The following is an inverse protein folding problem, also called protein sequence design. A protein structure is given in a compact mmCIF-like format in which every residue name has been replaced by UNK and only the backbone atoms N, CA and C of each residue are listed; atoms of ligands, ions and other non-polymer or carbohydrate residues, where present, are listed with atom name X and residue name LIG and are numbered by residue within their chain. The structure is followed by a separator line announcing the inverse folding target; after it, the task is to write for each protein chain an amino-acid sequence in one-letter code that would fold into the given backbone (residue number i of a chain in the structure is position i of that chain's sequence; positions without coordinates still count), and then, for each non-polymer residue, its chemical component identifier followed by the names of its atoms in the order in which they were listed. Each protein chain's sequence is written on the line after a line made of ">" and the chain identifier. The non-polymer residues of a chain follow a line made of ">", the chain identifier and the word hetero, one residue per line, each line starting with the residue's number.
data_IF_571227043939
#
_entry.id   IF_571227043939
#
_cell.length_a   1.000
_cell.length_b   1.000
_cell.length_c   1.000
_cell.angle_alpha   90.00
_cell.angle_beta   90.00
_cell.angle_gamma   90.00
#
_symmetry.space_group_name_H-M   'P 1'
#
loop_
_entity.id
_entity.type
_entity.pdbx_description
1 polymer ?
#
# COMPACT_ATOMS: atom_id res chain seq x y z
N UNK A 1 43.07 5.90 -26.98
CA UNK A 1 41.75 6.52 -27.09
C UNK A 1 41.62 7.48 -26.94
N UNK A 2 41.23 7.86 -28.03
CA UNK A 2 41.10 9.33 -29.06
C UNK A 2 39.79 10.20 -28.47
N UNK A 3 40.01 11.61 -27.73
CA UNK A 3 39.00 11.79 -27.25
C UNK A 3 38.67 12.76 -28.41
N UNK A 4 36.85 12.73 -28.44
CA UNK A 4 36.28 13.61 -30.29
C UNK A 4 35.87 14.78 -29.47
N UNK A 5 36.68 15.60 -29.86
CA UNK A 5 36.04 17.12 -29.32
C UNK A 5 34.97 17.45 -29.82
N UNK A 6 33.62 17.65 -28.79
CA UNK A 6 32.81 17.94 -30.00
C UNK A 6 32.79 19.33 -30.47
N UNK A 7 32.21 20.16 -31.37
CA UNK A 7 32.63 21.20 -31.76
C UNK A 7 31.28 22.52 -31.42
N UNK A 8 31.14 23.25 -31.61
CA UNK A 8 29.71 24.56 -31.33
C UNK A 8 29.08 23.89 -32.38
N UNK A 9 29.42 23.69 -33.71
CA UNK A 9 28.73 22.87 -34.90
C UNK A 9 27.89 21.59 -34.76
N UNK A 10 27.91 21.11 -33.22
CA UNK A 10 27.27 19.50 -33.28
C UNK A 10 26.46 20.30 -31.87
N UNK A 11 26.56 21.40 -31.42
CA UNK A 11 25.48 21.99 -30.30
C UNK A 11 24.42 22.32 -31.31
N UNK A 12 23.37 21.87 -31.37
CA UNK A 12 21.70 22.28 -31.89
C UNK A 12 21.08 22.53 -30.95
N UNK A 13 20.42 24.70 -30.84
CA UNK A 13 19.68 24.83 -30.01
C UNK A 13 18.42 23.86 -30.59
N UNK A 14 17.74 23.48 -29.82
CA UNK A 14 16.29 23.20 -30.30
C UNK A 14 15.29 23.88 -29.23
N UNK A 15 14.86 25.22 -29.96
CA UNK A 15 13.79 25.85 -29.35
C UNK A 15 12.43 25.36 -29.49
N UNK A 16 11.60 24.74 -28.25
CA UNK A 16 10.84 24.53 -28.20
C UNK A 16 9.61 25.27 -27.48
N UNK A 17 8.60 25.55 -28.03
CA UNK A 17 7.64 26.59 -27.64
C UNK A 17 7.05 26.21 -26.25
N UNK A 18 7.01 26.66 -25.27
CA UNK A 18 6.28 26.29 -23.69
C UNK A 18 5.09 27.38 -23.69
N UNK A 19 4.19 27.07 -24.09
CA UNK A 19 3.18 27.44 -23.33
C UNK A 19 2.96 27.85 -21.52
N UNK A 20 2.63 28.87 -21.45
CA UNK A 20 3.00 29.35 -19.81
C UNK A 20 1.27 29.63 -19.19
N UNK A 21 0.69 28.40 -18.94
CA UNK A 21 -1.17 29.14 -18.08
C UNK A 21 -0.93 29.60 -16.67
N UNK A 22 -1.46 30.73 -16.17
CA UNK A 22 -1.62 31.24 -15.11
C UNK A 22 -3.16 31.17 -14.73
N UNK A 23 -3.43 30.78 -13.75
CA UNK A 23 -4.58 30.31 -12.98
C UNK A 23 -4.96 31.73 -12.44
N UNK A 24 -5.86 32.25 -12.49
CA UNK A 24 -6.59 33.62 -11.63
C UNK A 24 -8.03 33.18 -11.21
N UNK A 25 -8.30 34.00 -9.95
CA UNK A 25 -9.27 34.24 -9.04
C UNK A 25 -10.04 35.49 -9.31
N UNK A 26 -10.93 35.71 -10.13
CA UNK A 26 -11.13 37.05 -9.97
C UNK A 26 -10.53 37.87 -11.51
N UNK A 27 -9.67 39.32 -10.67
CA UNK A 27 -8.05 39.46 -11.25
C UNK A 27 -7.54 40.06 -10.73
N UNK A 28 -7.39 38.47 -9.92
CA UNK A 28 -6.00 38.18 -9.03
C UNK A 28 -5.30 37.23 -9.21
N UNK A 29 -4.22 37.08 -10.24
CA UNK A 29 -3.43 36.01 -10.22
C UNK A 29 -3.17 35.00 -9.04
N UNK A 30 -3.43 33.99 -9.34
CA UNK A 30 -2.88 33.17 -8.06
C UNK A 30 -2.11 32.85 -6.96
N UNK A 31 -1.14 33.05 -6.17
CA UNK A 31 -0.21 32.70 -5.70
C UNK A 31 -0.04 31.79 -4.27
N UNK A 32 1.20 31.71 -3.88
CA UNK A 32 1.16 30.45 -3.17
C UNK A 32 0.29 30.85 -1.64
N UNK A 33 0.62 31.66 -1.64
CA UNK A 33 -0.45 32.36 -0.03
C UNK A 33 -2.38 31.65 -0.46
N UNK A 34 -2.51 32.46 -1.93
CA UNK A 34 -4.02 32.33 -2.04
C UNK A 34 -4.04 30.48 -2.44
N UNK A 35 -2.75 30.20 -3.03
CA UNK A 35 -2.87 28.08 -3.01
C UNK A 35 -3.29 27.51 -1.09
N UNK A 36 -2.78 28.14 -0.34
CA UNK A 36 -2.47 27.39 0.69
C UNK A 36 -4.02 27.64 1.54
N UNK A 37 -4.59 29.19 1.35
CA UNK A 37 -6.42 29.17 1.82
C UNK A 37 -7.42 28.10 1.06
N UNK A 38 -7.28 27.43 -0.17
CA UNK A 38 -7.91 26.33 -0.70
C UNK A 38 -7.76 25.24 0.42
N UNK A 39 -8.88 24.91 0.61
CA UNK A 39 -9.57 23.47 1.06
C UNK A 39 -8.34 22.66 1.00
N UNK A 40 -7.99 21.80 1.51
CA UNK A 40 -6.94 20.31 1.42
C UNK A 40 -8.36 19.51 1.55
N UNK A 41 -8.12 18.64 0.53
CA UNK A 41 -9.20 17.39 0.11
C UNK A 41 -8.36 16.81 -0.62
N UNK A 42 -8.92 15.21 -0.68
CA UNK A 42 -8.02 13.85 -1.62
C UNK A 42 -8.54 14.19 -2.75
N UNK A 43 -8.33 14.15 -4.04
CA UNK A 43 -9.05 14.20 -5.11
C UNK A 43 -9.19 12.95 -5.92
N UNK A 44 -8.06 11.95 -5.06
CA UNK A 44 -8.57 10.75 -5.65
C UNK A 44 -9.93 9.70 -4.69
N UNK A 45 -10.98 9.49 -5.31
CA UNK A 45 -11.86 8.28 -4.69
C UNK A 45 -10.88 6.58 -4.66
N UNK A 46 -10.75 6.34 -3.92
CA UNK A 46 -9.96 5.13 -3.59
C UNK A 46 -10.92 3.60 -3.95
N UNK A 47 -12.34 4.43 -3.43
CA UNK A 47 -13.26 3.17 -3.29
C UNK A 47 -13.86 3.02 -4.81
N UNK A 48 -13.80 4.34 -5.76
CA UNK A 48 -14.58 4.40 -6.78
C UNK A 48 -13.83 4.23 -8.27
N UNK A 49 -12.86 4.22 -8.03
CA UNK A 49 -11.66 4.53 -8.84
C UNK A 49 -11.88 5.95 -9.68
N UNK A 50 -12.19 7.17 -9.13
CA UNK A 50 -13.08 8.18 -9.46
C UNK A 50 -12.49 9.63 -9.01
N UNK A 51 -11.84 10.65 -9.98
CA UNK A 51 -11.75 11.59 -9.33
C UNK A 51 -13.11 12.69 -8.43
N UNK A 52 -12.84 13.05 -7.48
CA UNK A 52 -13.93 13.67 -6.36
C UNK A 52 -14.71 14.81 -7.03
N UNK A 53 -13.42 15.56 -7.97
CA UNK A 53 -13.64 16.16 -8.80
C UNK A 53 -12.86 16.52 -10.37
N UNK A 54 -12.66 17.40 -10.95
CA UNK A 54 -11.76 18.18 -12.01
C UNK A 54 -10.34 18.39 -11.37
N UNK A 55 -9.48 17.98 -12.25
CA UNK A 55 -8.37 18.91 -12.05
C UNK A 55 -8.08 19.68 -12.82
N UNK A 56 -7.07 20.80 -12.59
CA UNK A 56 -6.97 21.79 -13.39
C UNK A 56 -5.44 21.77 -13.62
N UNK A 57 -4.65 21.29 -12.55
CA UNK A 57 -3.45 21.02 -13.06
C UNK A 57 -2.44 21.73 -11.89
N UNK A 58 -1.06 21.09 -11.98
CA UNK A 58 -0.14 20.90 -10.79
C UNK A 58 0.68 22.37 -10.64
N UNK A 59 0.60 22.24 -9.34
CA UNK A 59 1.12 23.56 -8.59
C UNK A 59 2.64 22.96 -7.79
N UNK A 60 4.01 24.30 -8.73
CA UNK A 60 5.23 23.44 -8.24
C UNK A 60 5.35 24.40 -6.66
N UNK A 61 5.06 23.47 -5.51
CA UNK A 61 4.93 24.24 -4.33
C UNK A 61 5.30 24.12 -3.40
N UNK A 62 6.38 23.86 -2.68
CA UNK A 62 6.80 22.31 -1.78
C UNK A 62 7.13 23.60 -0.22
N UNK A 63 5.87 23.15 0.77
CA UNK A 63 6.67 24.00 2.13
C UNK A 63 6.23 22.62 3.74
N UNK A 64 7.03 22.78 4.42
CA UNK A 64 6.84 22.42 5.80
C UNK A 64 5.66 22.40 5.99
N UNK A 65 5.42 21.23 6.44
CA UNK A 65 3.76 20.89 6.87
C UNK A 65 2.60 20.91 5.34
N UNK A 66 3.48 20.44 4.12
CA UNK A 66 2.12 20.21 3.03
C UNK A 66 1.61 18.47 3.70
N UNK A 67 1.69 17.98 4.67
CA UNK A 67 1.44 16.91 4.30
C UNK A 67 2.71 15.62 4.24
N UNK A 68 3.22 15.90 4.00
CA UNK A 68 4.58 15.03 3.49
C UNK A 68 5.87 15.14 3.74
N UNK A 69 6.83 14.25 3.70
CA UNK A 69 7.69 14.43 4.41
C UNK A 69 8.96 15.36 3.68
N UNK A 70 9.89 16.07 3.78
CA UNK A 70 10.66 16.52 3.15
C UNK A 70 10.74 16.52 2.19
N UNK A 71 10.95 15.12 1.97
CA UNK A 71 12.18 14.33 1.18
C UNK A 71 11.01 13.39 0.63
N UNK A 72 10.12 13.26 0.55
CA UNK A 72 8.83 11.94 -0.57
C UNK A 72 8.47 12.91 -1.91
N UNK A 73 8.41 12.23 -2.87
CA UNK A 73 8.26 12.39 -4.03
C UNK A 73 6.52 12.81 -3.56
N UNK A 74 6.17 14.00 -4.04
CA UNK A 74 4.73 14.25 -4.02
C UNK A 74 4.22 15.54 -5.38
N UNK A 75 2.82 15.77 -5.34
CA UNK A 75 2.62 16.67 -6.18
C UNK A 75 1.75 17.59 -5.80
N UNK A 76 1.01 18.85 -6.13
CA UNK A 76 0.15 19.66 -5.22
C UNK A 76 -0.64 19.73 -6.61
N UNK A 77 -2.13 19.75 -6.66
CA UNK A 77 -2.98 19.48 -7.18
C UNK A 77 -4.05 20.72 -7.13
N UNK A 78 -4.11 21.33 -8.15
CA UNK A 78 -5.48 22.71 -7.96
C UNK A 78 -6.82 21.63 -8.51
N UNK A 79 -8.26 21.28 -8.16
CA UNK A 79 -8.79 20.95 -8.49
C UNK A 79 -10.08 21.80 -7.94
N UNK A 80 -11.42 20.84 -8.59
CA UNK A 80 -12.62 21.93 -8.61
C UNK A 80 -13.73 20.64 -8.05
N UNK A 81 -14.87 21.05 -6.83
CA UNK A 81 -15.67 19.99 -6.81
C UNK A 81 -16.80 21.10 -6.83
N UNK A 82 -17.66 20.67 -7.66
CA UNK A 82 -18.79 22.15 -8.18
C UNK A 82 -18.65 23.26 -8.04
N UNK A 83 -18.52 24.38 -7.77
CA UNK A 83 -18.38 25.42 -8.16
C UNK A 83 -16.92 25.92 -6.86
N UNK A 84 -16.44 25.22 -6.42
CA UNK A 84 -15.44 25.12 -4.95
C UNK A 84 -14.06 24.92 -5.97
N UNK A 85 -12.83 25.70 -5.32
CA UNK A 85 -11.68 25.05 -5.75
C UNK A 85 -11.23 24.49 -4.73
N UNK A 86 -10.17 23.46 -4.71
CA UNK A 86 -9.93 22.69 -3.43
C UNK A 86 -7.94 22.72 -4.27
N UNK A 87 -7.05 21.65 -2.80
CA UNK A 87 -6.40 21.54 -3.35
C UNK A 87 -5.62 20.12 -2.92
N UNK A 88 -5.08 19.56 -3.37
CA UNK A 88 -4.82 18.07 -3.33
C UNK A 88 -3.25 17.99 -2.99
N UNK A 89 -2.66 17.44 -2.30
CA UNK A 89 -1.20 16.96 -1.91
C UNK A 89 -1.23 15.17 -2.09
N UNK A 90 -0.66 15.05 -3.41
CA UNK A 90 -0.79 13.74 -3.22
C UNK A 90 1.03 12.91 -3.60
N UNK A 91 0.85 11.94 -3.00
CA UNK A 91 2.22 11.20 -2.94
C UNK A 91 2.37 10.00 -4.09
N UNK A 92 3.78 9.97 -4.42
CA UNK A 92 4.18 8.71 -4.94
C UNK A 92 3.88 7.45 -4.70
N UNK A 93 3.20 6.20 -4.85
CA UNK A 93 3.02 5.10 -4.32
C UNK A 93 2.99 4.84 -2.71
N UNK A 94 4.29 4.78 -2.43
CA UNK A 94 4.24 4.14 -1.08
C UNK A 94 4.72 5.50 0.16
N UNK A 95 4.56 6.72 -0.56
CA UNK A 95 4.96 8.15 0.20
C UNK A 95 2.83 8.45 0.81
N UNK A 96 1.98 8.37 -0.08
CA UNK A 96 0.52 8.53 0.04
C UNK A 96 0.42 7.95 1.38
N UNK A 97 -0.21 8.76 2.58
CA UNK A 97 -0.58 8.30 3.88
C UNK A 97 -1.93 7.50 3.32
N UNK A 98 -2.69 8.12 2.59
CA UNK A 98 -4.35 7.09 2.53
C UNK A 98 -4.04 5.78 1.60
N UNK A 99 -3.14 5.63 0.80
CA UNK A 99 -2.82 4.87 -0.42
C UNK A 99 -2.09 3.75 0.70
N UNK A 100 -1.14 4.48 1.55
CA UNK A 100 -0.43 3.16 2.56
C UNK A 100 -1.17 2.94 3.35
N UNK A 101 -1.63 3.35 3.82
CA UNK A 101 -3.00 2.60 5.16
C UNK A 101 -3.95 1.81 4.52
N UNK A 102 -4.04 1.64 3.12
CA UNK A 102 -5.39 0.90 3.02
C UNK A 102 -4.67 -0.66 2.34
N UNK A 103 -2.96 -0.21 1.70
CA UNK A 103 -2.23 -1.14 1.31
C UNK A 103 -1.74 -1.84 2.43
N UNK A 104 -1.13 -1.29 3.23
CA UNK A 104 -0.95 -1.83 4.63
C UNK A 104 -2.11 -2.51 5.54
N UNK A 105 -3.36 -2.29 5.63
CA UNK A 105 -4.78 -3.14 6.05
C UNK A 105 -4.94 -4.71 5.12
N UNK A 106 -4.79 -4.14 4.21
CA UNK A 106 -4.68 -5.57 2.92
C UNK A 106 -3.60 -6.52 3.23
N UNK A 107 -2.26 -6.16 3.53
CA UNK A 107 -1.17 -6.77 3.94
C UNK A 107 -1.29 -7.28 5.51
N UNK A 108 -1.98 -6.71 6.31
CA UNK A 108 -2.25 -7.30 7.45
C UNK A 108 -3.59 -8.48 7.02
N UNK A 109 -4.12 -8.25 6.62
CA UNK A 109 -5.16 -9.24 6.36
C UNK A 109 -4.80 -10.26 5.39
N UNK A 110 -3.80 -10.23 4.36
CA UNK A 110 -3.09 -11.09 3.71
C UNK A 110 -2.18 -12.24 4.59
N UNK A 111 -1.26 -11.39 5.64
CA UNK A 111 -0.80 -11.92 6.60
C UNK A 111 -1.71 -13.01 7.68
N UNK A 112 -2.63 -12.19 7.79
CA UNK A 112 -3.26 -12.96 8.72
C UNK A 112 -3.73 -14.75 8.60
N UNK A 113 -4.37 -14.54 7.17
CA UNK A 113 -4.85 -15.56 6.09
C UNK A 113 -3.53 -16.67 6.39
N UNK A 114 -2.02 -16.14 5.85
CA UNK A 114 -1.06 -17.14 5.74
C UNK A 114 -0.86 -17.80 7.25
N UNK A 115 -0.81 -16.77 8.50
CA UNK A 115 -0.88 -17.64 9.69
C UNK A 115 -2.02 -18.39 9.72
N UNK A 116 -2.90 -18.26 9.50
CA UNK A 116 -3.82 -19.25 9.19
C UNK A 116 -3.80 -20.45 8.67
N UNK A 117 -3.38 -20.54 7.20
CA UNK A 117 -2.69 -21.30 6.58
C UNK A 117 -1.84 -22.19 7.15
N UNK A 118 -0.66 -21.52 7.70
CA UNK A 118 0.22 -22.71 8.17
C UNK A 118 -0.76 -23.08 9.39
N UNK A 119 -1.10 -22.81 10.53
CA UNK A 119 -1.69 -23.60 11.27
C UNK A 119 -2.51 -24.53 11.02
N UNK A 120 -3.44 -24.43 9.76
CA UNK A 120 -4.37 -25.37 9.45
C UNK A 120 -3.31 -26.55 9.12
N UNK A 121 -2.59 -26.36 8.33
CA UNK A 121 -1.29 -27.25 7.64
C UNK A 121 -0.83 -28.35 8.79
N UNK A 122 0.08 -27.09 9.58
CA UNK A 122 0.33 -28.21 11.23
C UNK A 122 -0.25 -28.94 11.90
N UNK A 123 -1.84 -28.21 11.98
CA UNK A 123 -2.82 -29.43 12.78
C UNK A 123 -3.51 -30.34 11.72
N UNK A 124 -3.06 -30.81 10.61
CA UNK A 124 -3.47 -31.28 9.48
C UNK A 124 -2.00 -32.79 9.04
N UNK A 125 -0.96 -32.46 10.46
CA UNK A 125 -0.16 -33.00 10.46
C UNK A 125 1.40 -32.50 9.54
N UNK A 126 1.61 -31.52 8.79
CA UNK A 126 2.32 -31.25 7.96
C UNK A 126 3.42 -30.46 8.59
N UNK A 127 4.90 -30.56 8.10
CA UNK A 127 5.95 -29.88 9.28
C UNK A 127 6.36 -28.64 8.48
N UNK A 128 6.35 -27.71 9.31
CA UNK A 128 6.36 -26.21 8.93
C UNK A 128 8.40 -26.33 8.52
N UNK A 129 9.09 -25.77 7.56
CA UNK A 129 10.16 -25.15 7.37
C UNK A 129 10.41 -23.86 7.89
N UNK A 130 11.67 -23.66 8.67
CA UNK A 130 11.54 -21.95 8.98
C UNK A 130 13.26 -21.88 8.27
N UNK A 131 13.21 -21.25 7.56
CA UNK A 131 14.51 -20.42 6.60
C UNK A 131 14.94 -19.43 8.18
N UNK A 132 15.75 -19.42 8.93
CA UNK A 132 16.43 -18.81 9.51
C UNK A 132 16.66 -19.25 10.94
N UNK A 133 17.56 -19.99 11.68
CA UNK A 133 17.53 -20.29 13.12
C UNK A 133 17.87 -18.56 13.88
N UNK A 134 16.88 -17.81 14.31
CA UNK A 134 17.03 -16.45 15.05
C UNK A 134 15.57 -16.14 15.45
N UNK A 135 15.89 -14.54 16.28
CA UNK A 135 14.81 -14.20 16.78
C UNK A 135 13.52 -14.05 15.90
N UNK A 136 14.26 -13.85 14.31
CA UNK A 136 12.56 -13.80 12.97
C UNK A 136 12.79 -15.05 12.51
N UNK A 137 11.98 -16.12 12.20
CA UNK A 137 11.77 -17.24 11.32
C UNK A 137 10.81 -16.95 10.32
N UNK A 138 11.56 -16.35 9.32
CA UNK A 138 10.00 -17.27 8.09
C UNK A 138 9.76 -18.42 7.71
N UNK A 139 8.24 -18.27 8.67
CA UNK A 139 7.74 -20.35 8.33
C UNK A 139 6.99 -20.30 7.14
N UNK A 140 7.46 -21.49 6.59
CA UNK A 140 6.73 -21.89 5.43
C UNK A 140 6.17 -23.51 5.37
N UNK A 141 4.94 -23.52 5.34
CA UNK A 141 4.27 -24.56 4.94
C UNK A 141 3.03 -24.88 3.67
N UNK A 142 3.40 -25.73 2.89
CA UNK A 142 2.72 -26.06 1.76
C UNK A 142 2.34 -25.02 1.37
N UNK A 143 3.48 -24.25 0.76
CA UNK A 143 3.33 -22.63 0.22
C UNK A 143 3.05 -21.53 0.56
N UNK A 144 2.08 -21.93 1.66
CA UNK A 144 2.12 -20.20 3.16
C UNK A 144 3.84 -20.04 2.92
N UNK A 145 3.47 -18.47 3.43
CA UNK A 145 4.78 -18.47 3.75
C UNK A 145 5.00 -16.98 4.72
N UNK A 146 5.29 -17.05 5.43
CA UNK A 146 5.08 -15.34 6.82
C UNK A 146 6.23 -15.24 7.79
N UNK A 147 6.04 -13.85 8.20
CA UNK A 147 6.98 -13.87 9.54
C UNK A 147 6.11 -13.63 10.67
N UNK A 148 6.08 -14.83 11.54
CA UNK A 148 5.55 -14.62 12.91
C UNK A 148 6.21 -14.16 13.87
N UNK A 149 5.31 -13.59 14.75
CA UNK A 149 5.26 -13.04 15.73
C UNK A 149 5.95 -13.77 17.16
N UNK A 150 6.58 -13.86 17.88
CA UNK A 150 6.77 -14.43 19.06
C UNK A 150 5.88 -15.46 19.66
N UNK A 151 4.58 -15.11 20.12
CA UNK A 151 3.36 -15.54 20.70
C UNK A 151 3.12 -16.77 19.19
N UNK A 152 3.22 -16.31 18.16
CA UNK A 152 2.19 -17.42 16.84
C UNK A 152 3.87 -18.50 16.73
N UNK A 153 4.77 -17.98 16.50
CA UNK A 153 6.09 -19.26 17.04
C UNK A 153 6.06 -20.00 17.66
N UNK A 154 5.64 -19.51 19.40
CA UNK A 154 5.97 -20.59 20.13
C UNK A 154 4.54 -21.22 20.39
N UNK A 155 3.52 -20.89 19.73
CA UNK A 155 2.28 -21.79 19.69
C UNK A 155 2.82 -23.01 18.38
N UNK A 156 3.51 -22.65 17.33
CA UNK A 156 3.85 -23.93 16.59
C UNK A 156 4.93 -24.68 16.90
N UNK A 157 5.72 -24.21 17.98
CA UNK A 157 6.83 -25.02 18.13
C UNK A 157 6.57 -25.58 19.41
N UNK A 158 5.64 -25.25 20.51
CA UNK A 158 4.92 -26.44 21.25
C UNK A 158 4.33 -27.56 20.83
N UNK A 159 3.33 -27.40 19.80
CA UNK A 159 2.67 -28.41 18.81
C UNK A 159 4.05 -29.44 18.16
N UNK A 160 4.58 -28.34 17.76
CA UNK A 160 5.54 -29.64 16.15
C UNK A 160 6.89 -30.07 16.87
N UNK A 161 6.64 -30.20 18.22
CA UNK A 161 8.35 -30.87 18.67
C UNK A 161 8.53 -31.84 19.33
N UNK A 162 9.06 -32.68 18.85
CA UNK A 162 9.55 -34.31 18.30
C UNK A 162 9.25 -34.64 19.88
N UNK A 163 9.60 -34.06 20.71
CA UNK A 163 9.22 -34.90 22.52
C UNK A 163 8.14 -34.85 21.94
N UNK A 164 6.51 -34.25 22.41
CA UNK A 164 5.33 -34.46 22.51
C UNK A 164 5.29 -35.23 22.11
N UNK A 165 5.42 -35.91 20.42
CA UNK A 165 4.63 -37.17 19.31
C UNK A 165 4.87 -38.31 20.28
N UNK A 166 5.63 -38.92 21.10
CA UNK A 166 5.73 -39.98 21.59
C UNK A 166 5.61 -40.08 23.11
N UNK A 167 5.37 -38.95 24.00
CA UNK A 167 5.47 -39.19 25.59
C UNK A 167 4.43 -38.53 26.17
N UNK A 168 3.11 -37.56 25.63
CA UNK A 168 2.14 -36.98 26.49
C UNK A 168 1.04 -36.52 25.13
N UNK A 169 0.01 -37.39 24.82
CA UNK A 169 -1.19 -37.22 23.67
C UNK A 169 -1.72 -35.90 24.66
N UNK A 170 -1.72 -36.09 25.79
CA UNK A 170 -2.60 -34.91 26.95
C UNK A 170 -1.73 -33.04 26.41
N UNK A 171 -0.73 -33.10 26.17
CA UNK A 171 -0.18 -31.71 25.54
C UNK A 171 0.03 -31.68 24.55
N UNK A 172 -0.79 -32.50 23.78
CA UNK A 172 -0.48 -32.30 22.51
C UNK A 172 -2.29 -31.57 21.99
N UNK A 173 -3.27 -32.38 23.12
CA UNK A 173 -4.70 -32.17 22.82
C UNK A 173 -4.88 -30.99 22.91
N UNK A 174 -3.48 -30.15 24.41
CA UNK A 174 -3.56 -28.80 25.26
C UNK A 174 -3.00 -27.90 24.01
N UNK A 175 -2.26 -28.18 23.39
CA UNK A 175 -1.71 -27.61 22.37
C UNK A 175 -2.28 -27.56 21.06
N UNK A 176 -3.39 -28.52 20.81
CA UNK A 176 -4.40 -28.15 19.42
C UNK A 176 -5.46 -27.35 19.89
N UNK A 177 -6.25 -27.53 20.90
CA UNK A 177 -7.21 -26.61 21.46
C UNK A 177 -6.74 -25.09 21.91
N UNK A 178 -5.61 -25.23 21.77
CA UNK A 178 -4.90 -23.34 21.79
C UNK A 178 -4.34 -22.77 20.29
N UNK A 179 -4.35 -23.77 19.05
CA UNK A 179 -4.22 -23.90 17.99
C UNK A 179 -5.47 -23.48 17.68
N UNK A 180 -6.24 -24.22 17.71
CA UNK A 180 -7.90 -23.91 17.31
C UNK A 180 -8.72 -22.68 17.47
N UNK A 181 -8.54 -22.40 19.21
CA UNK A 181 -8.72 -20.92 19.45
C UNK A 181 -7.85 -19.68 18.80
N UNK A 182 -6.55 -19.74 18.53
CA UNK A 182 -5.64 -19.13 17.70
C UNK A 182 -6.49 -18.83 16.51
N UNK A 183 -7.24 -19.94 15.43
CA UNK A 183 -7.41 -19.70 14.27
C UNK A 183 -9.28 -19.09 14.23
N UNK A 184 -9.53 -19.55 15.16
CA UNK A 184 -10.64 -18.68 15.68
C UNK A 184 -10.46 -16.91 15.68
N UNK A 185 -9.73 -16.87 17.02
CA UNK A 185 -9.09 -15.01 16.95
C UNK A 185 -8.62 -14.70 15.56
N UNK A 186 -7.95 -15.52 15.13
CA UNK A 186 -7.01 -14.68 13.46
C UNK A 186 -8.62 -14.37 12.35
N UNK A 187 -9.49 -15.57 12.69
CA UNK A 187 -10.41 -15.35 11.49
C UNK A 187 -11.56 -14.28 11.97
N UNK A 188 -11.31 -14.02 13.11
CA UNK A 188 -12.28 -12.84 13.74
C UNK A 188 -11.53 -11.66 13.49
N UNK A 189 -9.92 -11.33 13.58
CA UNK A 189 -9.42 -10.28 12.69
C UNK A 189 -9.83 -9.81 11.67
N UNK A 190 -9.93 -10.42 10.80
CA UNK A 190 -10.03 -9.98 9.23
C UNK A 190 -10.87 -9.41 9.35
N UNK A 191 -11.49 -8.41 8.64
CA UNK A 191 -12.06 -6.74 8.53
C UNK A 191 -13.79 -7.51 8.33
N UNK A 192 -14.36 -7.02 9.25
CA UNK A 192 -15.61 -7.41 8.67
C UNK A 192 -16.47 -7.80 7.49
N UNK A 193 -15.36 -7.05 6.76
CA UNK A 193 -16.02 -7.10 4.85
C UNK A 193 -15.74 -8.63 4.44
N UNK A 194 -15.29 -9.57 4.78
CA UNK A 194 -15.10 -10.16 4.02
C UNK A 194 -15.83 -11.58 4.68
N UNK A 195 -16.82 -11.27 6.23
CA UNK A 195 -17.48 -12.34 6.40
C UNK A 195 -17.13 -14.10 6.17
N UNK A 196 -15.92 -14.38 5.94
CA UNK A 196 -15.26 -15.58 5.51
C UNK A 196 -15.20 -16.76 6.64
N UNK A 197 -16.44 -17.35 6.72
CA UNK A 197 -16.02 -18.43 7.49
C UNK A 197 -15.18 -19.58 7.04
N UNK A 198 -14.04 -19.61 7.73
CA UNK A 198 -12.80 -20.36 6.87
C UNK A 198 -12.64 -21.73 7.88
N UNK A 199 -13.22 -22.58 6.93
CA UNK A 199 -13.07 -24.06 7.77
C UNK A 199 -12.07 -24.93 6.65
N UNK A 200 -11.24 -24.63 5.90
CA UNK A 200 -10.29 -25.82 5.14
C UNK A 200 -9.09 -24.90 4.23
N UNK A 201 -8.30 -25.09 3.79
CA UNK A 201 -7.27 -24.78 3.26
C UNK A 201 -7.60 -24.00 1.92
N UNK A 202 -8.34 -24.76 1.43
CA UNK A 202 -9.24 -24.43 -0.05
C UNK A 202 -9.88 -23.07 0.10
N UNK A 203 -10.35 -22.84 1.13
CA UNK A 203 -11.03 -21.67 1.63
C UNK A 203 -10.35 -20.39 2.02
N UNK A 204 -9.01 -20.55 2.69
CA UNK A 204 -8.03 -20.17 2.57
C UNK A 204 -7.12 -19.85 1.38
N UNK A 205 -6.98 -20.51 1.06
CA UNK A 205 -6.09 -20.14 -0.32
C UNK A 205 -7.07 -19.19 -1.21
N UNK A 206 -8.59 -19.09 -1.50
CA UNK A 206 -9.31 -18.63 -2.01
C UNK A 206 -9.43 -16.77 -1.89
N UNK A 207 -9.44 -16.92 -0.48
CA UNK A 207 -9.59 -15.60 0.37
C UNK A 207 -8.26 -14.83 0.12
N UNK A 208 -6.94 -15.46 0.46
CA UNK A 208 -5.41 -14.79 -0.02
C UNK A 208 -5.70 -14.94 -1.54
N UNK A 209 -6.05 -15.27 -2.26
CA UNK A 209 -6.14 -14.78 -3.77
C UNK A 209 -7.34 -13.38 -3.60
N UNK A 210 -7.89 -13.25 -3.40
CA UNK A 210 -8.72 -12.39 -3.23
C UNK A 210 -8.59 -11.17 -2.68
N UNK A 211 -7.74 -11.28 -1.46
CA UNK A 211 -7.04 -10.25 -1.08
C UNK A 211 -5.79 -9.96 -1.85
N UNK A 212 -4.95 -10.82 -2.59
CA UNK A 212 -3.91 -10.52 -3.63
C UNK A 212 -4.12 -9.75 -4.67
N UNK A 213 -6.08 -10.27 -4.66
CA UNK A 213 -6.46 -9.50 -6.19
C UNK A 213 -6.50 -8.11 -5.99
N UNK A 214 -7.17 -8.04 -4.78
CA UNK A 214 -7.17 -6.24 -4.15
C UNK A 214 -6.45 -5.88 -4.11
N UNK A 215 -4.96 -6.08 -3.37
CA UNK A 215 -3.66 -5.60 -3.15
C UNK A 215 -3.01 -4.87 -5.03
N UNK A 216 -3.53 -5.93 -5.43
CA UNK A 216 -2.65 -5.74 -6.78
C UNK A 216 -3.29 -4.52 -8.03
N UNK A 217 -5.00 -4.79 -7.30
CA UNK A 217 -6.17 -4.26 -8.79
C UNK A 217 -6.26 -2.65 -7.63
N UNK A 218 -5.61 -2.19 -6.15
CA UNK A 218 -5.39 -1.08 -5.41
C UNK A 218 -4.18 -0.54 -6.00
N UNK A 219 -3.23 -1.28 -6.39
CA UNK A 219 -1.90 -0.92 -6.76
C UNK A 219 -1.82 -0.30 -8.47
N UNK A 220 -2.65 -0.89 -8.97
CA UNK A 220 -2.73 -0.95 -10.69
C UNK A 220 -3.65 0.81 -10.65
N UNK A 221 -4.63 0.56 -9.86
CA UNK A 221 -5.78 2.19 -9.70
C UNK A 221 -5.18 3.21 -9.78
N UNK A 222 -4.29 2.95 -8.37
CA UNK A 222 -3.08 4.18 -8.04
C UNK A 222 -2.17 5.03 -8.84
N UNK A 223 -1.03 3.39 -9.13
CA UNK A 223 -0.64 3.62 -10.85
C UNK A 223 -1.32 4.28 -12.07
N UNK A 224 -2.84 4.11 -12.34
CA UNK A 224 -3.16 4.88 -13.40
C UNK A 224 -4.07 5.88 -13.13
N UNK A 225 -4.30 6.49 -11.81
CA UNK A 225 -5.00 7.46 -11.38
C UNK A 225 -3.62 8.77 -11.38
N UNK A 226 -2.38 8.23 -10.67
CA UNK A 226 -1.73 8.69 -10.41
C UNK A 226 -0.47 9.46 -11.12
N UNK A 227 -0.17 8.20 -12.08
CA UNK A 227 0.75 8.21 -12.97
C UNK A 227 0.31 8.58 -14.55
N UNK A 228 -1.12 8.73 -14.84
CA UNK A 228 -2.00 8.80 -16.04
C UNK A 228 -2.46 10.15 -15.90
N UNK A 229 -3.17 10.05 -15.25
CA UNK A 229 -4.31 11.23 -15.18
C UNK A 229 -3.79 12.28 -13.97
N UNK A 230 -3.04 12.41 -13.10
CA UNK A 230 -2.62 13.72 -12.58
C UNK A 230 -1.08 13.91 -12.84
N UNK A 231 -0.22 12.40 -13.30
CA UNK A 231 1.18 13.56 -13.18
C UNK A 231 1.12 14.35 -14.87
N UNK A 232 0.45 13.65 -15.85
CA UNK A 232 0.38 14.22 -17.04
C UNK A 232 -0.49 15.30 -17.27
N UNK A 233 -1.15 16.24 -15.94
CA UNK A 233 -1.52 17.35 -15.93
C UNK A 233 -0.44 18.18 -16.31
N UNK A 234 -1.12 19.63 -16.79
CA UNK A 234 -0.50 20.86 -17.35
C UNK A 234 0.14 21.16 -16.07
N UNK A 235 1.29 21.95 -15.96
CA UNK A 235 1.85 22.70 -14.92
C UNK A 235 1.27 24.02 -14.89
N UNK A 236 0.16 24.52 -13.89
CA UNK A 236 -0.08 25.84 -13.54
C UNK A 236 1.14 26.42 -13.40
N UNK A 237 1.07 27.72 -14.33
CA UNK A 237 1.78 28.42 -13.70
C UNK A 237 1.74 29.77 -12.39
N UNK A 238 2.51 29.68 -11.62
CA UNK A 238 1.66 30.62 -10.56
C UNK A 238 2.49 31.75 -9.96
N UNK A 239 2.01 32.99 -10.30
CA UNK A 239 2.69 34.28 -9.85
C UNK A 239 3.84 34.36 -8.43
N UNK A 240 5.36 34.35 -8.18
CA UNK A 240 5.58 34.37 -7.11
C UNK A 240 5.96 35.78 -6.80
#
# INVERSE_FOLDING_TARGET
>A
MTTKLMTVEDAKINTTSISIRVLQIGKRQMTMSVFRQLPCEQIIDLDDDALFGVPWGLVNYFWKGCGYKEDSEHVHVVWQLGQELRRACIGSLANDPDFSGQLESLRTDQGIVSIAGIFLNVLAGKKPTSRGYGFYGIVEVEGWRERLEDHDRNLLLEFCQPHNYKKNNYKQNNAKDKIDAELMRLTSLLASDYNVCVRNNDELRRLYSDINGRIIDLQERWHHLYGTVLRDLEQLYIAV
#
